data_IF_356216895194
#
_entry.id   IF_356216895194
#
_cell.length_a   1.000
_cell.length_b   1.000
_cell.length_c   1.000
_cell.angle_alpha   90.00
_cell.angle_beta   90.00
_cell.angle_gamma   90.00
#
_symmetry.space_group_name_H-M   'P 1'
#
loop_
_entity.id
_entity.type
_entity.pdbx_description
1 polymer ?
#
# COMPACT_ATOMS: atom_id res chain seq x y z
N UNK A 1 2.24 -2.07 -18.01
CA UNK A 1 0.99 -1.67 -16.79
C UNK A 1 0.18 -0.64 -17.54
N UNK A 2 -1.53 -0.28 -17.51
CA UNK A 2 -1.95 0.56 -18.05
C UNK A 2 -2.28 1.46 -16.57
N UNK A 3 -2.64 3.11 -17.00
CA UNK A 3 -2.66 4.35 -15.79
C UNK A 3 -4.18 4.53 -16.39
N UNK A 4 -4.93 4.38 -15.55
CA UNK A 4 -6.37 5.02 -15.96
C UNK A 4 -6.56 6.88 -14.87
N UNK A 5 -7.34 7.10 -15.13
CA UNK A 5 -7.94 7.98 -13.79
C UNK A 5 -9.64 7.36 -13.78
N UNK A 6 -9.75 7.84 -12.45
CA UNK A 6 -11.16 7.19 -11.83
C UNK A 6 -11.39 8.39 -11.88
N UNK A 7 -13.02 8.59 -12.42
CA UNK A 7 -14.07 9.47 -11.79
C UNK A 7 -14.87 9.06 -10.80
N UNK A 8 -14.64 9.10 -9.65
CA UNK A 8 -15.40 8.81 -8.59
C UNK A 8 -16.74 8.88 -8.74
N UNK A 9 -17.15 10.23 -8.92
CA UNK A 9 -18.64 10.96 -8.89
C UNK A 9 -19.52 10.43 -9.89
N UNK A 10 -19.05 10.32 -11.40
CA UNK A 10 -19.20 9.98 -12.58
C UNK A 10 -19.54 8.67 -12.25
N UNK A 11 -18.78 7.53 -12.03
CA UNK A 11 -18.45 6.46 -11.75
C UNK A 11 -17.59 5.61 -12.75
N UNK A 12 -16.94 6.82 -13.88
CA UNK A 12 -15.94 6.25 -15.05
C UNK A 12 -14.61 6.26 -15.04
N UNK A 13 -13.89 5.67 -15.53
CA UNK A 13 -12.49 5.50 -15.83
C UNK A 13 -11.52 5.71 -17.38
N UNK A 14 -11.22 6.36 -17.29
CA UNK A 14 -10.51 6.86 -18.31
C UNK A 14 -8.79 6.79 -18.36
N UNK A 15 -8.47 6.23 -19.83
CA UNK A 15 -7.22 5.28 -19.50
C UNK A 15 -5.81 6.82 -19.79
N UNK A 16 -5.33 7.21 -19.26
CA UNK A 16 -4.57 8.20 -19.31
C UNK A 16 -3.12 7.96 -20.12
N UNK A 17 -2.65 6.67 -20.31
CA UNK A 17 -2.00 5.88 -20.62
C UNK A 17 -1.62 3.97 -20.70
N UNK A 18 -0.13 3.82 -21.03
CA UNK A 18 0.23 2.79 -21.01
C UNK A 18 1.46 2.86 -21.48
N UNK A 19 2.20 1.80 -20.11
CA UNK A 19 3.57 1.60 -20.53
C UNK A 19 3.96 0.02 -20.77
N UNK A 20 4.79 -0.52 -21.94
CA UNK A 20 5.07 -1.83 -22.04
C UNK A 20 6.44 -1.98 -20.99
N UNK A 21 5.65 -3.59 -20.30
CA UNK A 21 6.70 -3.43 -19.52
C UNK A 21 7.67 -4.46 -19.99
N UNK A 22 8.97 -3.98 -19.62
CA UNK A 22 10.29 -4.52 -20.08
C UNK A 22 10.85 -6.39 -20.08
N UNK A 23 11.09 -6.80 -20.35
CA UNK A 23 11.29 -8.45 -20.32
C UNK A 23 12.18 -8.20 -19.05
N UNK A 24 12.73 -9.56 -18.65
CA UNK A 24 13.24 -10.20 -17.49
C UNK A 24 14.52 -9.68 -17.19
N UNK A 25 15.75 -9.93 -18.79
CA UNK A 25 16.82 -9.67 -19.06
C UNK A 25 17.14 -8.02 -18.64
N UNK A 26 16.73 -7.65 -19.57
CA UNK A 26 16.58 -5.77 -19.28
C UNK A 26 16.48 -5.14 -18.00
N UNK A 27 15.43 -5.85 -17.03
CA UNK A 27 15.09 -5.10 -15.76
C UNK A 27 16.07 -6.23 -15.07
N UNK A 28 16.93 -7.17 -15.21
CA UNK A 28 18.00 -7.68 -14.20
C UNK A 28 19.36 -6.46 -14.79
N UNK A 29 19.34 -6.21 -15.87
CA UNK A 29 20.66 -5.27 -16.53
C UNK A 29 20.38 -3.68 -15.65
N UNK A 30 18.93 -3.85 -15.48
CA UNK A 30 18.98 -2.07 -14.59
C UNK A 30 18.75 -2.82 -12.77
N UNK A 31 19.13 -3.66 -12.62
CA UNK A 31 18.97 -3.82 -10.91
C UNK A 31 17.70 -3.46 -10.32
N UNK A 32 16.47 -3.65 -11.05
CA UNK A 32 15.34 -3.64 -10.96
C UNK A 32 14.12 -4.70 -10.92
N UNK A 33 13.29 -4.69 -10.13
CA UNK A 33 12.60 -6.04 -10.19
C UNK A 33 11.08 -4.96 -10.87
N UNK A 34 10.07 -5.91 -11.26
CA UNK A 34 8.59 -5.23 -12.12
C UNK A 34 7.83 -4.42 -11.21
N UNK A 35 7.89 -4.45 -9.80
CA UNK A 35 7.83 -3.54 -8.76
C UNK A 35 8.34 -2.15 -8.92
N UNK A 36 9.85 -2.25 -8.78
CA UNK A 36 10.49 -0.99 -8.62
C UNK A 36 10.80 -0.19 -10.33
N UNK A 37 10.63 -1.00 -11.20
CA UNK A 37 10.25 -0.48 -12.39
C UNK A 37 9.13 0.64 -12.68
N UNK A 38 7.84 0.00 -12.03
CA UNK A 38 6.74 0.84 -12.34
C UNK A 38 6.38 1.95 -10.97
N UNK A 39 7.18 1.60 -9.97
CA UNK A 39 7.19 2.43 -8.89
C UNK A 39 8.02 3.88 -9.47
N UNK A 40 9.15 3.57 -9.93
CA UNK A 40 9.88 4.34 -10.62
C UNK A 40 9.12 5.77 -11.89
N UNK A 41 8.70 4.42 -12.51
CA UNK A 41 7.73 4.96 -13.65
C UNK A 41 7.08 6.23 -13.14
N UNK A 42 5.84 5.83 -12.10
CA UNK A 42 4.50 6.64 -11.83
C UNK A 42 5.80 7.76 -11.08
N UNK A 43 6.93 7.80 -10.21
CA UNK A 43 7.76 8.82 -9.84
C UNK A 43 7.75 9.98 -10.59
N UNK A 44 8.46 9.35 -11.92
CA UNK A 44 9.08 10.14 -13.02
C UNK A 44 8.03 11.11 -13.40
N UNK A 45 6.83 10.70 -13.59
CA UNK A 45 5.61 11.46 -13.47
C UNK A 45 5.19 12.02 -12.63
N UNK A 46 5.41 12.46 -11.40
CA UNK A 46 4.69 12.89 -10.26
C UNK A 46 3.97 14.21 -10.49
N UNK A 47 4.83 14.87 -11.18
CA UNK A 47 4.06 16.37 -11.13
C UNK A 47 2.93 16.45 -12.01
N UNK A 48 2.99 15.58 -12.95
CA UNK A 48 1.72 15.61 -13.78
C UNK A 48 0.21 14.80 -13.25
N UNK A 49 0.80 13.53 -12.60
CA UNK A 49 -0.19 12.68 -12.06
C UNK A 49 -0.73 13.24 -10.49
N UNK A 50 -0.04 14.02 -9.98
CA UNK A 50 -0.17 14.84 -8.54
C UNK A 50 -1.10 16.04 -9.40
N UNK A 51 -1.10 17.11 -10.01
CA UNK A 51 -1.48 17.79 -10.73
C UNK A 51 -3.29 17.57 -11.22
N UNK A 52 -3.66 15.92 -11.40
CA UNK A 52 -4.86 15.46 -11.20
C UNK A 52 -5.36 14.69 -10.39
N UNK A 53 -4.37 13.73 -9.25
CA UNK A 53 -5.08 12.93 -8.08
C UNK A 53 -3.39 12.86 -7.44
N UNK A 54 -3.42 13.09 -5.90
CA UNK A 54 -2.52 12.32 -5.06
C UNK A 54 -2.97 11.09 -4.96
N UNK A 55 -3.88 10.73 -5.58
CA UNK A 55 -4.65 9.22 -4.44
C UNK A 55 -4.11 8.12 -5.70
N UNK A 56 -3.00 6.86 -5.65
CA UNK A 56 -2.80 5.99 -6.41
C UNK A 56 -3.59 4.79 -6.11
N UNK A 57 -4.80 4.06 -6.70
CA UNK A 57 -5.66 2.77 -6.57
C UNK A 57 -4.51 2.07 -7.48
N UNK A 58 -4.23 0.71 -6.49
CA UNK A 58 -3.05 -0.18 -7.35
C UNK A 58 -3.66 -1.68 -6.90
N UNK A 59 -3.34 -2.78 -7.56
CA UNK A 59 -3.74 -4.09 -7.44
C UNK A 59 -3.37 -4.59 -6.28
N UNK A 60 -3.51 -5.80 -5.45
CA UNK A 60 -2.85 -6.40 -4.45
C UNK A 60 -1.28 -6.79 -4.67
N UNK A 61 -1.13 -6.92 -6.14
CA UNK A 61 0.19 -7.41 -6.42
C UNK A 61 1.15 -6.22 -5.83
N UNK A 62 1.02 -4.91 -5.89
CA UNK A 62 1.39 -3.67 -5.55
C UNK A 62 1.26 -3.47 -3.80
N UNK A 63 0.55 -4.66 -3.45
CA UNK A 63 0.56 -4.39 -2.07
C UNK A 63 2.37 -4.66 -1.21
N UNK A 64 3.03 -4.11 -1.70
CA UNK A 64 4.76 -4.60 -0.90
C UNK A 64 5.13 -2.97 -0.60
N UNK A 65 6.31 -3.41 0.70
CA UNK A 65 6.97 -2.12 1.29
C UNK A 65 7.59 -1.22 -0.35
N UNK A 66 8.40 -2.07 -1.06
CA UNK A 66 9.37 -1.55 -2.42
C UNK A 66 8.26 -0.76 -3.15
N UNK A 67 6.99 -0.85 -3.33
CA UNK A 67 6.08 0.07 -3.84
C UNK A 67 5.64 0.80 -3.06
N UNK A 68 4.55 1.00 -2.18
CA UNK A 68 4.46 1.55 -0.62
C UNK A 68 5.30 2.64 -0.38
N UNK A 69 6.29 2.59 -0.08
CA UNK A 69 7.42 3.36 0.64
C UNK A 69 7.47 4.84 -0.60
N UNK A 70 8.75 4.26 -1.65
CA UNK A 70 8.44 5.38 -2.05
C UNK A 70 7.63 5.92 -2.72
N UNK A 71 6.54 5.62 -2.91
CA UNK A 71 5.31 6.23 -3.21
C UNK A 71 5.32 7.75 -2.14
N UNK A 72 5.18 6.97 -1.07
CA UNK A 72 4.61 7.75 0.12
C UNK A 72 5.58 8.96 0.08
N UNK A 73 6.95 8.71 0.29
CA UNK A 73 8.17 9.58 0.00
C UNK A 73 8.02 10.60 -1.04
N UNK A 74 7.17 10.01 -2.13
CA UNK A 74 6.94 11.38 -3.22
C UNK A 74 5.09 11.86 -3.23
N UNK A 75 4.77 11.79 -1.76
CA UNK A 75 3.84 12.62 -1.88
C UNK A 75 2.62 11.97 -2.11
N UNK A 76 2.14 10.66 -2.48
CA UNK A 76 1.05 9.62 -3.17
C UNK A 76 0.45 9.15 -2.06
N UNK A 77 -1.16 8.88 -2.28
CA UNK A 77 -1.39 8.31 -0.98
C UNK A 77 -1.91 7.25 -1.86
N UNK A 78 -1.46 5.68 -1.21
CA UNK A 78 -1.57 4.31 -1.92
C UNK A 78 -2.50 3.49 -1.31
N UNK A 79 -4.05 3.46 -1.96
CA UNK A 79 -4.78 2.64 -1.25
C UNK A 79 -4.70 1.12 -2.73
N UNK A 80 -4.71 0.17 -1.72
CA UNK A 80 -4.32 -0.93 -2.48
C UNK A 80 -4.97 -2.19 -1.40
N UNK A 81 -5.59 -3.62 -2.05
CA UNK A 81 -5.76 -4.54 -1.64
C UNK A 81 -4.88 -5.23 -0.88
N UNK A 82 -4.94 -6.12 0.03
CA UNK A 82 -3.89 -7.08 0.80
C UNK A 82 -4.14 -8.41 -0.06
N UNK A 83 -3.25 -9.25 -0.29
CA UNK A 83 -3.59 -10.25 -0.81
C UNK A 83 -4.07 -11.58 0.21
N UNK A 84 -5.46 -12.33 -0.54
CA UNK A 84 -5.51 -13.17 0.63
C UNK A 84 -5.28 -13.97 1.50
N UNK A 85 -3.66 -14.26 1.13
CA UNK A 85 -2.62 -14.89 2.01
C UNK A 85 -1.78 -13.94 2.92
N UNK A 86 -2.10 -12.91 3.05
CA UNK A 86 -1.62 -11.89 4.06
C UNK A 86 -1.68 -12.53 5.56
N UNK A 87 -0.53 -12.45 5.92
CA UNK A 87 -0.28 -12.57 7.61
C UNK A 87 -0.04 -11.29 7.85
N UNK A 88 -0.59 -10.09 8.94
CA UNK A 88 -1.01 -9.68 10.08
C UNK A 88 -0.54 -9.55 11.33
N UNK A 89 0.20 -9.11 11.97
CA UNK A 89 0.63 -8.74 13.26
C UNK A 89 0.19 -7.60 13.93
N UNK A 90 -0.60 -7.72 14.91
CA UNK A 90 -0.63 -6.58 16.01
C UNK A 90 0.47 -6.35 16.71
N UNK A 91 1.04 -4.85 16.52
CA UNK A 91 2.41 -4.16 17.25
C UNK A 91 1.87 -4.64 18.86
N UNK A 92 2.85 -4.85 19.61
CA UNK A 92 3.50 -4.61 20.73
C UNK A 92 2.84 -3.40 21.35
N UNK A 93 1.74 -3.45 23.15
CA UNK A 93 1.68 -2.45 23.59
C UNK A 93 2.90 -2.28 24.81
N UNK A 94 3.34 -3.18 24.80
CA UNK A 94 4.45 -3.14 26.07
C UNK A 94 5.48 -2.37 26.02
N UNK A 95 5.71 -1.28 27.04
CA UNK A 95 6.95 -0.82 26.62
C UNK A 95 7.88 -1.46 26.92
N UNK A 96 9.74 -1.03 26.51
CA UNK A 96 10.39 -2.03 26.72
C UNK A 96 10.84 -1.48 28.09
N UNK A 97 10.69 -3.36 28.20
CA UNK A 97 11.90 -2.53 30.01
C UNK A 97 12.96 -3.02 30.60
N UNK A 98 14.21 -2.55 29.47
CA UNK A 98 15.36 -2.47 29.62
C UNK A 98 15.83 -4.01 30.16
N UNK A 99 15.20 -4.89 30.50
CA UNK A 99 15.86 -5.88 30.97
C UNK A 99 16.43 -6.77 29.90
N UNK A 100 17.40 -7.69 30.22
CA UNK A 100 18.33 -8.50 28.92
C UNK A 100 17.20 -9.64 28.40
N UNK A 101 17.19 -9.38 27.08
CA UNK A 101 16.72 -10.30 26.35
C UNK A 101 16.00 -9.52 25.62
N UNK A 102 15.24 -10.44 24.48
CA UNK A 102 14.59 -9.29 22.78
C UNK A 102 13.66 -8.94 23.48
N UNK A 103 12.92 -7.75 23.43
CA UNK A 103 12.04 -6.78 23.09
C UNK A 103 10.89 -8.07 22.36
N UNK A 104 9.59 -8.13 23.30
CA UNK A 104 8.64 -8.54 22.33
C UNK A 104 8.11 -7.25 21.07
N UNK A 105 7.84 -7.97 19.93
CA UNK A 105 7.44 -6.46 19.06
C UNK A 105 6.17 -6.88 18.61
N UNK A 106 5.46 -8.02 18.75
CA UNK A 106 3.78 -8.26 18.15
C UNK A 106 2.87 -8.77 19.48
N UNK A 107 1.95 -8.32 19.75
CA UNK A 107 0.85 -9.06 20.35
C UNK A 107 0.26 -10.10 19.63
N UNK A 108 0.34 -10.41 18.77
CA UNK A 108 -0.21 -11.59 17.84
C UNK A 108 -0.52 -11.57 16.63
N UNK A 109 -0.85 -12.80 15.93
CA UNK A 109 -1.33 -12.74 14.32
C UNK A 109 -3.35 -11.96 14.29
N UNK A 110 -3.42 -11.49 13.51
CA UNK A 110 -4.38 -10.84 13.23
C UNK A 110 -5.70 -11.79 12.93
N UNK A 111 -6.81 -12.03 13.37
CA UNK A 111 -7.35 -12.72 12.75
C UNK A 111 -8.66 -11.87 12.37
N UNK A 112 -9.14 -12.00 11.03
CA UNK A 112 -9.82 -11.13 10.40
C UNK A 112 -11.42 -11.89 10.79
N UNK A 113 -11.55 -12.91 10.97
CA UNK A 113 -12.80 -13.16 11.23
C UNK A 113 -13.54 -13.14 12.83
N UNK A 114 -12.73 -12.82 13.11
CA UNK A 114 -12.63 -12.20 15.13
C UNK A 114 -12.00 -11.45 15.66
N UNK A 115 -12.19 -10.43 14.58
CA UNK A 115 -11.02 -8.73 14.62
C UNK A 115 -11.41 -8.17 16.08
N UNK A 116 -10.43 -7.70 16.54
CA UNK A 116 -10.03 -6.67 18.36
C UNK A 116 -10.74 -5.73 17.53
N UNK A 117 -11.70 -4.97 17.94
CA UNK A 117 -12.01 -3.76 17.27
C UNK A 117 -11.51 -2.62 18.65
N UNK A 118 -10.91 -3.13 19.52
CA UNK A 118 -10.53 -2.13 20.79
C UNK A 118 -9.33 -1.71 20.14
N UNK A 119 -8.67 -2.00 19.66
CA UNK A 119 -7.30 -2.02 18.87
C UNK A 119 -7.76 -0.89 17.41
N UNK A 120 -8.85 -0.78 17.29
CA UNK A 120 -9.14 -0.46 16.20
C UNK A 120 -9.41 1.50 16.11
N UNK A 121 -9.09 2.68 15.41
CA UNK A 121 -10.13 3.62 15.20
C UNK A 121 -10.92 3.57 14.40
N UNK A 122 -12.57 3.72 14.78
CA UNK A 122 -13.60 4.00 13.56
C UNK A 122 -13.58 5.30 13.41
N UNK A 123 -13.98 5.01 11.93
CA UNK A 123 -13.70 6.79 11.19
C UNK A 123 -15.49 6.36 10.85
N UNK A 124 -16.42 7.40 11.04
CA UNK A 124 -17.53 7.86 10.62
C UNK A 124 -17.66 7.95 8.83
N UNK A 125 -18.50 7.38 8.18
CA UNK A 125 -18.54 7.11 6.85
C UNK A 125 -20.09 7.17 6.48
N UNK A 126 -20.21 7.91 5.12
CA UNK A 126 -21.70 7.54 4.83
C UNK A 126 -22.59 6.63 4.64
N UNK A 127 -21.54 5.20 4.23
CA UNK A 127 -22.08 3.71 4.06
C UNK A 127 -20.57 2.70 4.51
N UNK A 128 -21.51 2.00 4.89
CA UNK A 128 -20.55 0.62 5.81
C UNK A 128 -19.98 1.11 6.93
N UNK A 129 -18.73 0.42 7.90
CA UNK A 129 -17.95 0.92 8.62
C UNK A 129 -16.27 0.75 8.59
N UNK A 130 -16.07 1.77 8.96
CA UNK A 130 -14.27 2.37 8.28
C UNK A 130 -13.48 1.86 9.45
N UNK A 131 -12.89 1.16 9.69
CA UNK A 131 -11.72 1.08 10.90
C UNK A 131 -9.69 1.37 10.35
N UNK A 132 -9.55 2.09 11.09
CA UNK A 132 -7.59 2.55 10.71
C UNK A 132 -7.47 1.79 11.98
N UNK A 133 -6.40 0.72 11.37
CA UNK A 133 -5.33 -0.36 12.28
C UNK A 133 -3.57 0.29 12.04
N UNK A 134 -3.24 -0.01 12.58
CA UNK A 134 -1.82 0.42 12.85
C UNK A 134 -1.20 -1.48 12.82
N UNK A 135 -0.83 -1.97 11.81
CA UNK A 135 -0.40 -3.08 11.50
C UNK A 135 1.15 -3.48 11.34
N UNK A 136 1.71 -4.54 11.63
CA UNK A 136 2.97 -5.39 11.39
C UNK A 136 2.88 -6.10 9.80
N UNK A 137 3.25 -6.22 8.76
CA UNK A 137 2.79 -6.92 7.70
C UNK A 137 4.17 -7.35 7.22
#
# INVERSE_FOLDING_TARGET
>A
MGIGIIDIDNHECMTLGSIQTPDCKTLDNMDKNLVDWYSCYLISRKDKLQSISKTVVADAFFSKETFVTPMCENSFHVISRFRNDVVLYYPTLEKKTGKRGHPKWFDGRIDFANLDLTRCKEYEVNKGKLYGLRVYH
#
